data_IF_549303882812
#
_entry.id   IF_549303882812
#
_cell.length_a   1.000
_cell.length_b   1.000
_cell.length_c   1.000
_cell.angle_alpha   90.00
_cell.angle_beta   90.00
_cell.angle_gamma   90.00
#
_symmetry.space_group_name_H-M   'P 1'
#
loop_
_entity.id
_entity.type
_entity.pdbx_description
1 polymer ?
#
# COMPACT_ATOMS: atom_id res chain seq x y z
N UNK A 1 13.25 -11.24 9.83
CA UNK A 1 13.28 -10.12 9.89
C UNK A 1 11.92 -9.71 9.43
N UNK A 2 11.21 -8.80 10.37
CA UNK A 2 9.94 -8.25 9.34
C UNK A 2 9.70 -7.01 10.88
N UNK A 3 8.71 -6.46 10.52
CA UNK A 3 8.35 -5.04 10.91
C UNK A 3 6.30 -4.93 11.20
N UNK A 4 5.96 -6.53 10.58
CA UNK A 4 4.38 -6.40 10.78
C UNK A 4 3.86 -7.14 12.20
N UNK A 5 2.41 -6.86 12.80
CA UNK A 5 2.35 -7.18 14.19
C UNK A 5 2.35 -8.85 13.77
N UNK A 6 3.17 -9.24 14.75
CA UNK A 6 3.40 -10.79 14.87
C UNK A 6 2.01 -11.51 15.42
N UNK A 7 1.67 -12.86 14.47
CA UNK A 7 0.36 -13.67 14.64
C UNK A 7 1.38 -14.77 15.70
N UNK A 8 0.72 -15.59 16.29
CA UNK A 8 1.21 -17.10 16.64
C UNK A 8 2.28 -17.76 15.54
N UNK A 9 3.54 -17.94 16.04
CA UNK A 9 4.64 -18.33 15.38
C UNK A 9 5.03 -19.36 15.99
N UNK A 10 4.97 -20.83 15.66
CA UNK A 10 5.17 -22.12 16.21
C UNK A 10 6.50 -22.94 14.89
N UNK A 11 7.66 -23.27 15.38
CA UNK A 11 8.55 -23.57 14.95
C UNK A 11 9.13 -24.78 15.56
N UNK A 12 9.48 -26.07 14.86
CA UNK A 12 10.25 -27.31 14.96
C UNK A 12 11.37 -26.87 15.87
N UNK A 13 11.95 -25.86 15.75
CA UNK A 13 13.51 -25.64 16.11
C UNK A 13 13.65 -24.18 16.19
N UNK A 14 14.41 -23.60 17.77
CA UNK A 14 14.74 -22.12 17.80
C UNK A 14 15.77 -21.66 16.37
N UNK A 15 14.65 -20.61 16.47
CA UNK A 15 14.89 -19.27 15.64
C UNK A 15 15.67 -18.11 15.57
N UNK A 16 16.32 -17.01 15.16
CA UNK A 16 16.40 -15.62 15.53
C UNK A 16 14.98 -14.84 15.22
N UNK A 17 14.67 -14.24 15.39
CA UNK A 17 13.62 -13.62 15.32
C UNK A 17 14.32 -11.84 15.25
N UNK A 18 14.01 -10.87 14.34
CA UNK A 18 13.98 -9.42 14.95
C UNK A 18 12.98 -8.83 14.11
N UNK A 19 12.35 -8.30 14.70
CA UNK A 19 10.89 -7.63 14.55
C UNK A 19 11.29 -6.35 15.43
N UNK A 20 10.81 -5.21 14.44
CA UNK A 20 10.86 -3.83 14.98
C UNK A 20 9.85 -3.47 14.66
N UNK A 21 9.10 -2.34 15.04
CA UNK A 21 7.70 -1.28 14.77
C UNK A 21 8.23 0.08 13.89
N UNK A 22 8.74 -0.58 12.27
CA UNK A 22 9.20 0.81 11.31
C UNK A 22 8.04 0.42 10.22
N UNK A 23 8.21 1.40 9.05
CA UNK A 23 7.89 1.59 8.01
C UNK A 23 8.33 0.32 7.12
N UNK A 24 9.65 -0.10 6.74
CA UNK A 24 9.93 -0.80 5.84
C UNK A 24 11.04 -2.13 6.75
N UNK A 25 10.77 -3.46 6.36
CA UNK A 25 11.82 -4.42 6.54
C UNK A 25 13.19 -3.52 6.67
N UNK A 26 13.38 -3.21 5.26
CA UNK A 26 14.87 -2.68 5.15
C UNK A 26 15.32 -1.95 6.13
N UNK A 27 14.37 -0.81 6.99
CA UNK A 27 15.15 -0.49 7.78
C UNK A 27 15.95 -0.83 8.48
N UNK A 28 14.99 -2.27 9.12
CA UNK A 28 16.00 -3.39 9.89
C UNK A 28 17.26 -3.81 9.07
N UNK A 29 17.19 -4.06 7.94
CA UNK A 29 18.44 -4.45 7.22
C UNK A 29 19.47 -3.53 7.49
N UNK A 30 19.37 -2.24 7.49
CA UNK A 30 20.40 -0.96 7.10
C UNK A 30 20.80 -0.90 8.48
N UNK A 31 20.07 -1.37 9.11
CA UNK A 31 20.29 -1.26 11.13
C UNK A 31 21.16 -2.76 11.10
N UNK A 32 21.17 -3.32 11.11
CA UNK A 32 22.37 -4.45 11.11
C UNK A 32 23.06 -4.42 9.98
N UNK A 33 23.51 -3.61 9.33
CA UNK A 33 24.45 -3.39 8.72
C UNK A 33 25.60 -2.21 9.75
N UNK A 34 24.50 -1.61 9.88
CA UNK A 34 25.19 -0.23 11.15
C UNK A 34 25.99 -1.24 11.96
N UNK A 35 25.03 -2.60 12.98
CA UNK A 35 25.50 -2.67 14.17
C UNK A 35 26.52 -4.13 13.55
N UNK A 36 27.18 -4.31 12.38
CA UNK A 36 28.28 -4.88 12.15
C UNK A 36 29.34 -3.97 12.05
N UNK A 37 29.29 -3.03 11.85
CA UNK A 37 30.02 -1.82 11.00
C UNK A 37 30.49 -1.78 9.88
N UNK A 38 29.40 -2.45 9.18
CA UNK A 38 29.28 -2.59 7.46
C UNK A 38 29.14 -1.36 7.13
N UNK A 39 29.62 -1.33 5.77
CA UNK A 39 28.91 -0.23 4.90
C UNK A 39 28.41 -0.92 3.32
N UNK A 40 26.85 -0.52 2.96
CA UNK A 40 26.58 -1.25 1.67
C UNK A 40 27.04 -0.43 0.62
N UNK A 41 27.68 -1.46 -0.89
CA UNK A 41 27.86 -0.25 -1.66
C UNK A 41 26.67 0.25 -1.99
N UNK A 42 27.18 1.28 -2.87
CA UNK A 42 26.01 2.54 -3.58
C UNK A 42 24.95 1.49 -4.15
N UNK A 43 25.11 0.48 -4.83
CA UNK A 43 24.25 -0.46 -5.37
C UNK A 43 22.93 -0.83 -4.42
N UNK A 44 23.77 -1.36 -3.71
CA UNK A 44 22.81 -1.92 -2.04
C UNK A 44 22.41 -0.96 -1.49
N UNK A 45 22.92 0.61 -1.28
CA UNK A 45 22.45 1.73 -0.71
C UNK A 45 21.39 2.21 -1.65
N UNK A 46 20.92 2.57 -2.84
CA UNK A 46 20.36 2.46 -3.50
C UNK A 46 19.34 1.58 -3.65
N UNK A 47 18.82 0.58 -3.96
CA UNK A 47 17.78 -0.71 -3.22
C UNK A 47 17.34 -0.27 -2.70
N UNK A 48 18.11 -0.31 -0.77
CA UNK A 48 17.56 0.21 0.06
C UNK A 48 16.50 1.06 0.08
N UNK A 49 16.98 2.44 -0.31
CA UNK A 49 16.71 3.64 -0.19
C UNK A 49 14.83 3.62 -0.89
N UNK A 50 15.27 2.46 -2.44
CA UNK A 50 14.09 2.62 -3.25
C UNK A 50 13.23 2.00 -2.48
N UNK A 51 13.40 0.32 -1.99
CA UNK A 51 12.33 -0.12 -0.64
C UNK A 51 12.19 0.75 0.44
N UNK A 52 12.15 1.15 1.12
CA UNK A 52 11.97 1.96 2.13
C UNK A 52 10.87 3.15 1.61
N UNK A 53 11.71 4.24 0.56
CA UNK A 53 10.61 4.79 -0.18
C UNK A 53 9.37 4.11 -0.40
N UNK A 54 9.15 3.35 -1.60
CA UNK A 54 7.85 1.98 -1.84
C UNK A 54 6.75 1.69 -0.65
N UNK A 55 7.78 1.26 0.42
CA UNK A 55 7.16 0.72 1.81
C UNK A 55 6.41 1.40 2.30
N UNK A 56 7.12 2.89 2.37
CA UNK A 56 6.31 4.25 3.28
C UNK A 56 6.12 5.23 2.54
N UNK A 57 5.55 4.89 1.22
CA UNK A 57 5.06 5.88 0.36
C UNK A 57 5.63 6.99 0.45
N UNK A 58 6.47 6.99 -0.01
CA UNK A 58 7.34 8.83 0.10
C UNK A 58 7.36 9.33 1.71
N UNK A 59 7.30 8.31 2.87
CA UNK A 59 6.85 8.50 3.94
C UNK A 59 6.01 9.03 4.48
N UNK A 60 5.06 8.92 3.42
CA UNK A 60 3.54 9.69 3.48
C UNK A 60 2.48 8.15 4.55
N UNK A 61 3.11 6.95 4.32
CA UNK A 61 2.25 6.00 4.74
C UNK A 61 2.37 6.41 6.92
N UNK A 62 0.93 5.80 7.34
CA UNK A 62 1.05 5.61 8.98
C UNK A 62 1.38 5.01 9.29
N UNK A 63 2.52 3.89 8.72
CA UNK A 63 3.56 3.12 9.61
C UNK A 63 4.77 3.95 9.33
N UNK A 64 4.61 4.80 8.41
CA UNK A 64 6.61 5.62 8.75
C UNK A 64 6.80 6.11 9.55
N UNK A 65 8.22 5.64 9.96
CA UNK A 65 8.49 6.72 11.18
C UNK A 65 10.07 7.61 10.94
N UNK A 66 10.18 8.15 11.96
CA UNK A 66 11.96 8.94 11.77
C UNK A 66 12.77 8.17 11.45
N UNK A 67 12.97 6.94 11.87
CA UNK A 67 13.90 5.81 11.31
C UNK A 67 13.98 5.61 10.05
N UNK A 68 12.70 5.97 9.54
CA UNK A 68 12.98 5.40 7.58
C UNK A 68 13.38 6.29 7.45
N UNK A 69 13.02 7.48 7.46
CA UNK A 69 13.48 8.55 6.74
C UNK A 69 14.75 8.86 7.05
N UNK A 70 15.25 8.78 8.39
CA UNK A 70 16.91 8.72 8.45
C UNK A 70 17.60 8.01 7.80
N UNK A 71 17.05 6.29 7.89
CA UNK A 71 17.78 5.56 6.91
C UNK A 71 17.85 6.08 5.77
N UNK A 72 16.83 6.05 5.21
CA UNK A 72 16.62 6.16 3.10
C UNK A 72 17.48 7.20 3.01
N UNK A 73 17.52 8.78 3.52
CA UNK A 73 18.40 10.04 3.73
C UNK A 73 20.01 8.94 3.73
N UNK A 74 20.10 8.33 4.31
CA UNK A 74 21.82 7.86 4.67
C UNK A 74 21.91 7.07 3.01
N UNK A 75 21.27 6.18 2.74
CA UNK A 75 21.04 4.96 1.68
C UNK A 75 21.33 6.32 0.13
N UNK A 76 20.34 6.85 0.56
CA UNK A 76 20.36 8.01 -0.81
C UNK A 76 21.77 8.73 -0.82
N UNK A 77 22.27 9.12 0.35
CA UNK A 77 23.43 9.64 0.58
C UNK A 77 24.72 8.81 -0.44
N UNK A 78 24.82 7.69 0.13
CA UNK A 78 25.82 6.52 -0.16
C UNK A 78 25.44 6.28 -1.71
N UNK A 79 24.37 6.03 -2.20
CA UNK A 79 23.93 6.07 -3.28
C UNK A 79 24.45 7.35 -4.14
N UNK A 80 24.80 8.28 -3.75
CA UNK A 80 24.21 9.51 -4.85
C UNK A 80 23.16 9.48 -5.95
N UNK A 81 21.95 9.24 -5.28
CA UNK A 81 20.36 9.88 -5.70
C UNK A 81 20.15 10.75 -5.02
N UNK A 82 18.79 10.72 -5.64
CA UNK A 82 17.77 11.77 -5.32
C UNK A 82 16.22 11.03 -4.86
N UNK A 83 15.80 10.96 -3.28
CA UNK A 83 14.95 10.35 -3.21
C UNK A 83 13.56 10.66 -3.66
N UNK A 84 13.53 12.18 -4.16
CA UNK A 84 12.53 12.84 -4.95
C UNK A 84 12.42 12.09 -6.02
N UNK A 85 13.38 11.95 -7.11
CA UNK A 85 13.64 11.45 -8.52
C UNK A 85 13.03 9.88 -8.60
N UNK A 86 13.56 9.29 -7.48
CA UNK A 86 13.69 7.72 -7.28
C UNK A 86 11.99 7.51 -6.59
N UNK A 87 11.31 8.43 -6.12
CA UNK A 87 10.08 8.24 -5.95
C UNK A 87 9.30 8.72 -7.02
N UNK A 88 9.51 9.35 -7.64
CA UNK A 88 8.55 9.46 -9.18
C UNK A 88 9.00 8.37 -10.05
N UNK A 89 9.89 7.97 -10.24
CA UNK A 89 10.43 6.59 -10.81
C UNK A 89 9.87 5.14 -10.81
N UNK A 90 9.35 5.07 -9.23
CA UNK A 90 9.04 3.97 -8.71
C UNK A 90 7.08 3.98 -8.90
N UNK A 91 6.70 5.53 -8.13
CA UNK A 91 5.10 5.75 -8.44
C UNK A 91 4.57 5.71 -9.98
N UNK A 92 5.49 6.18 -10.82
CA UNK A 92 5.25 6.47 -12.50
C UNK A 92 4.98 5.41 -12.81
N UNK A 93 5.56 4.37 -12.67
CA UNK A 93 5.58 2.86 -13.16
C UNK A 93 4.33 1.97 -12.59
N UNK A 94 3.73 2.54 -11.53
CA UNK A 94 2.73 1.97 -10.97
C UNK A 94 1.38 2.39 -11.97
N UNK A 95 0.85 3.72 -12.40
CA UNK A 95 0.08 4.23 -12.41
C UNK A 95 -0.23 3.95 -14.14
N UNK A 96 0.67 3.42 -14.93
CA UNK A 96 0.15 4.03 -16.15
C UNK A 96 1.25 2.76 -17.45
N UNK A 97 1.21 3.15 -18.33
CA UNK A 97 1.56 2.39 -19.59
C UNK A 97 0.55 1.61 -20.54
N UNK A 98 0.88 0.85 -21.12
CA UNK A 98 0.47 -0.50 -21.54
C UNK A 98 0.00 -1.61 -21.20
N UNK A 99 -0.23 -1.84 -19.49
CA UNK A 99 -0.47 -2.71 -18.97
C UNK A 99 -1.98 -2.51 -18.89
N UNK A 100 -3.10 -3.25 -19.35
CA UNK A 100 -4.89 -3.97 -18.84
C UNK A 100 -4.93 -3.40 -17.56
N UNK A 101 -6.29 -3.13 -17.39
CA UNK A 101 -7.17 -2.82 -16.11
C UNK A 101 -6.50 -4.42 -14.80
N UNK A 102 -7.11 -5.52 -15.45
CA UNK A 102 -7.19 -6.93 -15.06
C UNK A 102 -4.97 -6.33 -14.34
N UNK A 103 -4.31 -6.51 -15.02
CA UNK A 103 -2.68 -6.63 -15.01
C UNK A 103 -2.47 -5.54 -13.60
N UNK A 104 -3.29 -4.09 -13.74
CA UNK A 104 -3.32 -2.86 -12.80
C UNK A 104 -4.00 -3.39 -10.97
N UNK A 105 -5.12 -3.66 -11.69
CA UNK A 105 -5.97 -4.37 -10.28
C UNK A 105 -5.45 -5.59 -9.73
N UNK A 106 -4.67 -6.43 -10.38
CA UNK A 106 -4.30 -7.51 -9.59
C UNK A 106 -2.85 -7.08 -9.13
N UNK A 107 -2.09 -5.97 -9.52
CA UNK A 107 -0.71 -5.65 -8.84
C UNK A 107 -1.08 -6.11 -7.51
N UNK A 108 -1.75 -5.34 -6.82
CA UNK A 108 -1.34 -5.86 -5.44
C UNK A 108 -2.82 -5.75 -4.57
N UNK A 109 -3.76 -7.40 -4.89
CA UNK A 109 -5.18 -7.50 -4.64
C UNK A 109 -5.28 -8.53 -3.88
N UNK A 110 -5.93 -8.21 -2.56
CA UNK A 110 -6.21 -9.56 -1.56
C UNK A 110 -7.82 -9.63 -1.51
N UNK A 111 -8.18 -10.69 -0.82
CA UNK A 111 -9.60 -11.34 -0.23
C UNK A 111 -9.57 -10.75 1.27
N UNK A 112 -10.37 -10.90 1.75
CA UNK A 112 -10.87 -10.74 2.86
C UNK A 112 -11.68 -11.41 3.22
N UNK A 113 -11.89 -11.44 4.75
CA UNK A 113 -13.59 -12.31 5.22
C UNK A 113 -13.75 -11.83 6.81
N UNK A 114 -14.76 -10.93 6.72
CA UNK A 114 -14.87 -9.94 7.95
C UNK A 114 -16.36 -10.09 8.37
N UNK A 115 -16.56 -10.56 9.66
CA UNK A 115 -17.65 -10.64 10.09
C UNK A 115 -18.58 -10.66 9.15
N UNK A 116 -18.47 -12.14 8.30
CA UNK A 116 -19.52 -13.21 7.50
C UNK A 116 -19.75 -11.94 6.16
N UNK A 117 -19.10 -11.28 5.92
CA UNK A 117 -18.38 -10.51 4.61
C UNK A 117 -17.51 -11.08 3.73
N UNK A 118 -17.53 -11.16 2.43
CA UNK A 118 -16.65 -11.29 1.41
C UNK A 118 -16.07 -10.09 1.01
N UNK A 119 -15.18 -9.70 0.92
CA UNK A 119 -14.52 -8.73 -0.10
C UNK A 119 -13.03 -9.13 -0.86
N UNK A 120 -13.14 -8.13 -1.95
CA UNK A 120 -11.87 -8.11 -2.57
C UNK A 120 -11.31 -6.80 -2.91
N UNK A 121 -10.10 -6.57 -1.87
CA UNK A 121 -9.61 -4.92 -2.15
C UNK A 121 -8.07 -4.80 -2.66
N UNK A 122 -8.19 -4.58 -3.62
CA UNK A 122 -6.82 -3.92 -4.76
C UNK A 122 -6.11 -2.73 -3.96
N UNK A 123 -5.07 -2.46 -4.44
CA UNK A 123 -4.23 -1.27 -4.38
C UNK A 123 -3.43 -0.78 -4.90
N UNK A 124 -3.26 0.05 -5.66
CA UNK A 124 -2.12 0.75 -6.71
C UNK A 124 -2.36 2.44 -6.04
N UNK A 125 -0.66 2.37 -5.87
CA UNK A 125 -0.26 3.58 -5.27
C UNK A 125 0.24 4.54 -6.08
N UNK A 126 0.30 5.62 -7.06
CA UNK A 126 0.63 6.30 -8.13
C UNK A 126 0.91 8.24 -7.61
N UNK A 127 1.91 8.67 -8.36
CA UNK A 127 2.30 10.18 -8.64
C UNK A 127 0.33 10.90 -9.18
N UNK A 128 -0.21 10.38 -9.68
CA UNK A 128 -1.22 10.69 -10.72
C UNK A 128 -2.05 9.96 -10.85
N UNK A 129 -3.08 10.28 -9.55
CA UNK A 129 -4.62 9.52 -10.03
C UNK A 129 -5.38 9.80 -11.14
N UNK A 130 -5.76 10.75 -11.65
CA UNK A 130 -6.24 11.12 -12.33
C UNK A 130 -6.29 10.19 -13.95
N UNK A 131 -4.75 10.07 -14.09
CA UNK A 131 -4.65 8.97 -15.64
C UNK A 131 -5.35 7.25 -15.02
N UNK A 132 -5.08 7.26 -13.95
CA UNK A 132 -6.01 6.18 -13.85
C UNK A 132 -7.66 5.83 -14.02
N UNK A 133 -7.78 7.40 -13.11
CA UNK A 133 -9.38 7.57 -13.12
C UNK A 133 -9.73 7.72 -15.06
N UNK A 134 -9.39 8.30 -15.61
CA UNK A 134 -9.88 8.06 -17.14
C UNK A 134 -10.37 6.94 -17.64
N UNK A 135 -9.88 5.85 -16.76
CA UNK A 135 -10.03 4.43 -17.08
C UNK A 135 -11.29 3.61 -16.34
N UNK A 136 -11.76 4.71 -15.51
CA UNK A 136 -12.74 4.21 -13.77
C UNK A 136 -13.76 3.34 -14.41
N UNK A 137 -14.37 3.40 -15.74
CA UNK A 137 -15.25 2.74 -16.56
C UNK A 137 -14.94 1.29 -16.39
N UNK A 138 -13.57 0.76 -17.25
CA UNK A 138 -12.96 0.09 -17.53
C UNK A 138 -12.71 -0.92 -16.24
N UNK A 139 -12.15 -0.38 -15.22
CA UNK A 139 -12.06 -0.98 -13.57
C UNK A 139 -13.65 -1.13 -13.09
N UNK A 140 -14.56 -0.17 -12.68
CA UNK A 140 -15.62 -0.94 -12.46
C UNK A 140 -16.55 -1.85 -13.30
N UNK A 141 -15.96 -2.32 -14.69
CA UNK A 141 -16.76 -3.29 -15.51
C UNK A 141 -15.99 -4.45 -14.72
N UNK A 142 -14.60 -4.20 -14.74
CA UNK A 142 -14.13 -5.66 -13.70
C UNK A 142 -14.33 -5.90 -13.14
N UNK A 143 -14.62 -4.95 -12.11
CA UNK A 143 -14.59 -5.52 -10.22
C UNK A 143 -16.00 -6.33 -10.50
N UNK A 144 -17.04 -5.85 -11.08
CA UNK A 144 -18.33 -6.03 -11.14
C UNK A 144 -18.33 -7.55 -11.54
N UNK A 145 -17.39 -7.96 -12.63
CA UNK A 145 -17.60 -9.12 -13.09
C UNK A 145 -16.97 -9.62 -12.30
N UNK A 146 -15.94 -9.62 -11.35
CA UNK A 146 -14.95 -10.38 -10.77
C UNK A 146 -15.90 -10.63 -8.98
N UNK A 147 -16.66 -9.18 -8.54
CA UNK A 147 -17.89 -9.97 -7.73
C UNK A 147 -18.71 -10.71 -7.70
N UNK A 148 -19.34 -11.03 -9.13
CA UNK A 148 -20.58 -11.76 -9.47
C UNK A 148 -19.72 -13.43 -9.57
N UNK A 149 -18.56 -13.07 -10.12
CA UNK A 149 -17.62 -14.50 -9.84
C UNK A 149 -17.61 -14.86 -9.50
N UNK A 150 -16.99 -14.38 -8.23
CA UNK A 150 -16.46 -14.87 -6.66
C UNK A 150 -17.62 -15.36 -5.63
N UNK A 151 -18.94 -14.39 -5.97
CA UNK A 151 -19.54 -14.17 -4.99
C UNK A 151 -19.34 -12.98 -3.97
N UNK A 152 -18.55 -12.17 -4.31
CA UNK A 152 -18.19 -11.36 -3.26
C UNK A 152 -19.35 -10.14 -3.11
N UNK A 153 -19.35 -9.80 -1.80
CA UNK A 153 -20.14 -8.95 -1.16
C UNK A 153 -19.97 -7.42 -1.95
N UNK A 154 -18.26 -6.97 -1.75
CA UNK A 154 -18.01 -6.31 -2.29
C UNK A 154 -16.63 -5.80 -2.51
N UNK A 155 -16.21 -5.12 -3.74
CA UNK A 155 -15.13 -5.23 -4.54
C UNK A 155 -14.63 -3.85 -4.67
N UNK A 156 -13.46 -3.33 -3.69
CA UNK A 156 -13.03 -2.18 -3.47
C UNK A 156 -11.75 -1.95 -4.68
N UNK A 157 -11.09 -0.65 -5.06
CA UNK A 157 -9.63 -0.94 -6.10
C UNK A 157 -9.20 0.74 -5.08
N UNK A 158 -8.31 0.94 -4.12
CA UNK A 158 -7.81 1.79 -4.05
C UNK A 158 -6.72 2.50 -4.90
N UNK A 159 -6.70 3.69 -5.46
CA UNK A 159 -5.66 4.35 -6.49
C UNK A 159 -5.72 5.91 -5.82
N UNK A 160 -4.36 5.26 -4.44
CA UNK A 160 -3.55 5.83 -3.47
C UNK A 160 -2.94 7.11 -4.27
N UNK A 161 -3.11 8.27 -4.24
CA UNK A 161 -1.97 9.34 -4.92
C UNK A 161 -0.97 9.87 -3.65
N UNK A 162 -0.34 9.63 -4.35
CA UNK A 162 0.82 10.00 -3.20
C UNK A 162 1.13 11.60 -2.87
N UNK A 163 1.08 12.57 -4.29
CA UNK A 163 0.71 14.11 -4.29
C UNK A 163 -0.26 14.56 -3.74
N UNK A 164 -1.66 13.98 -3.51
CA UNK A 164 -2.76 14.73 -2.82
C UNK A 164 -2.98 13.68 -1.49
N UNK A 165 -2.18 12.81 -1.01
CA UNK A 165 -2.40 12.43 -0.01
C UNK A 165 -3.09 11.53 0.51
N UNK A 166 -4.19 10.75 -0.22
CA UNK A 166 -5.14 10.18 -0.38
C UNK A 166 -5.58 9.09 -1.04
N UNK A 167 -6.97 8.51 -1.09
CA UNK A 167 -7.49 7.44 -1.96
C UNK A 167 -8.37 7.89 -2.84
N UNK A 168 -8.65 7.51 -3.85
CA UNK A 168 -9.57 7.56 -4.67
C UNK A 168 -9.83 6.20 -4.46
N UNK A 169 -11.04 6.21 -4.07
CA UNK A 169 -11.61 4.96 -3.71
C UNK A 169 -12.76 3.79 -4.81
N UNK A 170 -12.61 3.31 -5.65
CA UNK A 170 -13.74 2.43 -6.88
C UNK A 170 -14.38 1.82 -5.48
N UNK A 171 -15.48 1.69 -6.01
CA UNK A 171 -16.04 0.39 -5.57
C UNK A 171 -17.30 -0.30 -6.05
N UNK A 172 -17.51 -1.20 -6.08
CA UNK A 172 -19.10 -2.56 -6.57
C UNK A 172 -19.45 -3.17 -5.73
N UNK A 173 -20.51 -2.87 -5.00
CA UNK A 173 -21.33 -3.35 -3.67
C UNK A 173 -22.48 -2.43 -3.34
N UNK A 174 -22.73 -2.18 -1.70
CA UNK A 174 -23.39 -1.44 -1.35
C UNK A 174 -22.38 -0.18 -0.84
N UNK A 175 -23.27 0.81 -1.00
CA UNK A 175 -22.92 2.34 -1.04
C UNK A 175 -23.14 2.87 0.41
N UNK A 176 -24.04 2.27 1.04
CA UNK A 176 -24.91 2.67 2.46
C UNK A 176 -23.24 2.21 3.29
N UNK A 177 -22.76 1.29 2.86
CA UNK A 177 -21.15 0.52 3.41
C UNK A 177 -20.82 1.56 3.48
N UNK A 178 -19.91 1.90 2.19
CA UNK A 178 -19.06 3.05 1.95
C UNK A 178 -19.34 4.48 2.79
N UNK A 179 -20.31 4.71 2.74
CA UNK A 179 -21.13 6.04 3.18
C UNK A 179 -20.55 6.39 4.89
N UNK A 180 -21.14 4.61 5.38
CA UNK A 180 -21.28 4.60 6.92
C UNK A 180 -19.69 4.64 7.49
N UNK A 181 -19.01 3.63 6.46
CA UNK A 181 -17.18 3.33 7.23
C UNK A 181 -16.44 4.39 7.18
N UNK A 182 -16.55 5.34 5.77
CA UNK A 182 -15.33 6.35 5.57
C UNK A 182 -16.21 7.43 6.02
N UNK A 183 -16.88 7.87 6.39
CA UNK A 183 -18.22 9.33 6.92
C UNK A 183 -17.83 10.17 5.80
N UNK A 184 -18.65 9.65 4.60
CA UNK A 184 -18.87 10.60 3.49
C UNK A 184 -20.11 10.41 3.48
N UNK A 185 -20.64 11.69 2.28
CA UNK A 185 -22.25 12.70 2.09
C UNK A 185 -22.30 12.13 0.90
N UNK A 186 -21.59 12.14 -0.13
CA UNK A 186 -21.77 11.97 -1.31
C UNK A 186 -21.24 10.56 -1.80
N UNK A 187 -21.73 9.68 -2.26
CA UNK A 187 -21.28 8.18 -2.56
C UNK A 187 -21.52 8.01 -4.14
N UNK A 188 -20.51 8.43 -4.81
CA UNK A 188 -20.59 7.87 -6.43
C UNK A 188 -19.87 6.80 -6.21
N UNK A 189 -19.39 6.41 -7.32
CA UNK A 189 -18.54 4.69 -8.04
C UNK A 189 -17.17 5.28 -7.53
N UNK A 190 -17.00 6.42 -7.19
CA UNK A 190 -15.55 7.36 -6.71
C UNK A 190 -15.78 8.23 -5.66
N UNK A 191 -14.87 7.51 -4.56
CA UNK A 191 -14.70 8.54 -3.75
C UNK A 191 -13.73 9.10 -2.87
N UNK A 192 -13.08 10.16 -3.04
CA UNK A 192 -12.28 10.32 -1.89
C UNK A 192 -12.09 10.93 -1.14
N UNK A 193 -11.04 10.10 -0.53
CA UNK A 193 -11.11 10.04 0.64
C UNK A 193 -8.95 10.42 1.15
N UNK A 194 -9.54 11.35 1.34
CA UNK A 194 -8.09 12.50 2.28
C UNK A 194 -7.27 11.56 3.64
N UNK A 195 -5.92 11.57 3.26
CA UNK A 195 -5.15 10.75 4.26
C UNK A 195 -5.28 9.29 4.46
N UNK A 196 -6.30 8.92 3.93
CA UNK A 196 -6.25 7.25 3.80
C UNK A 196 -5.45 7.15 2.74
N UNK A 197 -4.18 5.99 3.15
CA UNK A 197 -2.82 5.67 2.72
C UNK A 197 -2.62 4.52 2.08
N UNK A 198 -3.81 3.56 3.50
CA UNK A 198 -3.04 2.26 4.04
C UNK A 198 -3.77 1.32 4.01
N UNK A 199 -4.43 0.26 3.05
CA UNK A 199 -5.39 -0.59 2.77
C UNK A 199 -5.57 -1.82 4.01
N UNK A 200 -4.31 -1.81 5.07
CA UNK A 200 -4.62 -3.17 6.11
C UNK A 200 -4.48 -2.26 7.53
N UNK A 201 -4.21 -1.23 7.79
CA UNK A 201 -4.29 -0.06 8.66
C UNK A 201 -5.19 1.12 8.76
N UNK A 202 -6.08 0.75 7.54
CA UNK A 202 -7.19 1.94 7.58
C UNK A 202 -8.42 1.64 7.20
N UNK A 203 -8.26 1.21 5.50
CA UNK A 203 -9.75 0.39 5.19
C UNK A 203 -10.41 -0.55 5.86
N UNK A 204 -9.61 -1.67 5.71
CA UNK A 204 -10.13 -2.87 6.31
C UNK A 204 -10.30 -2.38 7.84
N UNK A 205 -9.66 -1.81 8.77
CA UNK A 205 -10.20 -1.71 9.90
C UNK A 205 -11.39 -0.59 9.85
N UNK A 206 -11.46 0.42 9.56
CA UNK A 206 -12.77 0.69 8.91
C UNK A 206 -13.92 0.11 8.96
N UNK A 207 -13.99 -1.00 7.57
CA UNK A 207 -15.08 -1.82 7.41
C UNK A 207 -15.18 -2.59 8.61
N UNK A 208 -14.36 -3.39 8.78
CA UNK A 208 -14.07 -4.26 10.58
C UNK A 208 -15.11 -3.31 11.41
N UNK A 209 -14.65 -1.95 12.07
CA UNK A 209 -15.45 -1.68 12.75
C UNK A 209 -17.12 -1.41 12.69
N UNK A 210 -17.73 -1.09 10.86
CA UNK A 210 -18.72 -0.92 10.87
C UNK A 210 -19.79 -2.46 11.05
N UNK A 211 -18.61 -4.04 10.50
CA UNK A 211 -19.59 -4.93 10.84
C UNK A 211 -19.23 -5.68 11.97
N UNK A 212 -18.65 -5.77 12.95
CA UNK A 212 -18.18 -6.05 14.18
C UNK A 212 -18.44 -5.48 15.38
#
# INVERSE_FOLDING_TARGET
IDHHRLADIQTKNPITVRNEPVGSTTTIVAGMYQDKGLMPTAKMAGLMAAAIVSDTVMFKSPTCTQRDIDVANRMARIANISLKELGQVIFSAAGGGTRSAEEIFRTDYKEFHIAGHNLAVSQVTCMDSDKLLQRKDEFLKLMASIRKEKGFDMVIMMVTDVLLEGTQLLFVGDRETIRQAFNVEDVEDVVFLPKIMSRKKQVIPMLSALWG
#
